data_IF_060440597428
#
_entry.id   IF_060440597428
#
_cell.length_a   1.000
_cell.length_b   1.000
_cell.length_c   1.000
_cell.angle_alpha   90.00
_cell.angle_beta   90.00
_cell.angle_gamma   90.00
#
_symmetry.space_group_name_H-M   'P 1'
#
loop_
_entity.id
_entity.type
_entity.pdbx_description
1 polymer ?
#
# COMPACT_ATOMS: atom_id res chain seq x y z
N UNK A 1 -7.50 -9.99 -23.83
CA UNK A 1 -7.40 -10.20 -22.43
C UNK A 1 -6.52 -10.59 -22.08
N UNK A 2 -6.26 -10.58 -21.26
CA UNK A 2 -4.93 -10.75 -20.33
C UNK A 2 -5.75 -12.13 -19.32
N UNK A 3 -4.81 -13.49 -19.29
CA UNK A 3 -5.21 -14.52 -18.91
C UNK A 3 -5.27 -14.38 -17.01
N UNK A 4 -3.80 -13.75 -16.88
CA UNK A 4 -3.00 -13.92 -15.59
C UNK A 4 -3.35 -12.48 -14.94
N UNK A 5 -5.06 -12.00 -15.63
CA UNK A 5 -5.45 -10.77 -14.61
C UNK A 5 -6.69 -11.10 -14.25
N UNK A 6 -7.27 -11.27 -13.44
CA UNK A 6 -8.13 -11.49 -12.49
C UNK A 6 -8.88 -10.03 -12.31
N UNK A 7 -10.20 -9.46 -12.55
CA UNK A 7 -10.42 -8.31 -12.39
C UNK A 7 -11.37 -8.09 -10.61
N UNK A 8 -11.06 -7.65 -10.21
CA UNK A 8 -12.44 -7.63 -8.81
C UNK A 8 -13.21 -6.11 -8.26
N UNK A 9 -13.96 -6.82 -8.31
CA UNK A 9 -14.72 -5.05 -8.23
C UNK A 9 -15.45 -5.38 -6.97
N UNK A 10 -14.90 -4.56 -6.27
CA UNK A 10 -15.04 -4.59 -4.53
C UNK A 10 -14.50 -3.16 -4.03
N UNK A 11 -14.81 -2.90 -2.91
CA UNK A 11 -14.13 -2.14 -2.09
C UNK A 11 -12.99 -2.03 -1.29
N UNK A 12 -11.86 -1.93 -1.29
CA UNK A 12 -10.53 -2.04 -0.67
C UNK A 12 -10.57 -2.15 0.46
N UNK A 13 -11.34 -0.89 1.31
CA UNK A 13 -11.49 -1.30 2.73
C UNK A 13 -12.31 -2.34 3.51
N UNK A 14 -12.68 -3.47 2.32
CA UNK A 14 -13.46 -4.69 3.34
C UNK A 14 -12.94 -5.35 2.19
N UNK A 15 -11.61 -5.93 2.51
CA UNK A 15 -11.06 -7.04 2.25
C UNK A 15 -11.40 -8.68 2.25
N UNK A 16 -12.40 -8.74 3.07
CA UNK A 16 -12.93 -9.90 3.37
C UNK A 16 -14.32 -9.80 2.22
N UNK A 17 -14.56 -9.11 1.41
CA UNK A 17 -15.11 -9.07 0.53
C UNK A 17 -15.35 -9.72 -1.09
N UNK A 18 -14.06 -9.88 -0.93
CA UNK A 18 -13.52 -10.37 -2.29
C UNK A 18 -13.68 -11.94 -2.96
N UNK A 19 -14.62 -12.19 -2.81
CA UNK A 19 -15.19 -13.67 -2.78
C UNK A 19 -14.20 -14.88 -4.12
N UNK A 20 -13.83 -13.65 -5.02
CA UNK A 20 -12.72 -14.42 -6.26
C UNK A 20 -11.14 -14.58 -5.79
N UNK A 21 -10.86 -13.99 -4.44
CA UNK A 21 -9.33 -14.43 -3.85
C UNK A 21 -9.33 -15.42 -3.29
N UNK A 22 -8.05 -16.50 -3.77
CA UNK A 22 -8.22 -17.71 -2.95
C UNK A 22 -7.20 -17.44 -3.00
N UNK A 23 -6.77 -17.99 -1.10
CA UNK A 23 -4.90 -18.05 -1.03
C UNK A 23 -4.47 -16.61 -1.09
N UNK A 24 -2.80 -16.79 -0.48
CA UNK A 24 -1.91 -15.92 -0.25
C UNK A 24 -1.19 -15.10 -1.32
N UNK A 25 -1.11 -13.86 -1.00
CA UNK A 25 -0.07 -13.53 -2.77
C UNK A 25 1.22 -13.23 -1.87
N UNK A 26 2.16 -13.12 -3.25
CA UNK A 26 3.63 -13.04 -2.60
C UNK A 26 4.06 -11.32 -2.47
N UNK A 27 3.50 -10.33 -3.43
CA UNK A 27 3.48 -9.61 -3.78
C UNK A 27 2.02 -8.29 -3.21
N UNK A 28 2.20 -7.60 -2.69
CA UNK A 28 1.19 -6.37 -2.75
C UNK A 28 1.41 -4.96 -3.40
N UNK A 29 0.69 -4.29 -4.43
CA UNK A 29 1.27 -3.09 -5.06
C UNK A 29 0.14 -2.04 -4.37
N UNK A 30 -0.45 -1.22 -3.96
CA UNK A 30 -1.06 -0.20 -3.72
C UNK A 30 -1.09 1.16 -4.36
N UNK A 31 -1.97 1.69 -5.21
CA UNK A 31 -1.78 2.93 -5.64
C UNK A 31 -3.29 3.40 -5.81
N UNK A 32 -3.38 4.22 -4.26
CA UNK A 32 -4.83 4.58 -4.73
C UNK A 32 -4.90 5.85 -3.08
N UNK A 33 -5.82 6.71 -4.15
CA UNK A 33 -6.00 8.26 -3.83
C UNK A 33 -6.75 8.78 -3.00
N UNK A 34 -6.48 7.65 -1.37
CA UNK A 34 -7.53 8.13 -0.17
C UNK A 34 -6.86 8.75 0.80
N UNK A 35 -7.50 8.99 1.59
CA UNK A 35 -7.19 10.02 3.27
C UNK A 35 -6.52 8.47 3.85
N UNK A 36 -7.34 7.18 4.01
CA UNK A 36 -6.55 6.26 4.48
C UNK A 36 -6.06 5.23 3.80
N UNK A 37 -5.40 5.41 3.16
CA UNK A 37 -4.52 4.57 2.04
C UNK A 37 -3.58 3.52 2.84
N UNK A 38 -2.79 4.12 4.03
CA UNK A 38 -2.09 2.99 4.49
C UNK A 38 -2.94 1.86 5.45
N UNK A 39 -4.30 2.21 5.90
CA UNK A 39 -5.15 1.48 6.74
C UNK A 39 -5.53 0.63 5.56
N UNK A 40 -6.06 0.78 4.79
CA UNK A 40 -6.60 -0.06 3.91
C UNK A 40 -5.51 -0.96 3.24
N UNK A 41 -4.10 -0.49 3.18
CA UNK A 41 -3.16 -1.29 2.51
C UNK A 41 -2.91 -2.60 3.36
N UNK A 42 -2.69 -1.81 4.62
CA UNK A 42 -2.29 -2.70 5.87
C UNK A 42 -3.49 -4.29 6.03
N UNK A 43 -4.63 -3.39 5.80
CA UNK A 43 -5.34 -4.94 6.11
C UNK A 43 -5.89 -5.69 4.99
N UNK A 44 -5.48 -5.08 3.55
CA UNK A 44 -5.35 -6.10 2.64
C UNK A 44 -4.13 -7.03 3.02
N UNK A 45 -2.91 -6.54 3.09
CA UNK A 45 -1.98 -7.30 3.49
C UNK A 45 -2.04 -8.26 4.57
N UNK A 46 -2.85 -8.12 5.70
CA UNK A 46 -3.06 -8.96 6.60
C UNK A 46 -3.70 -10.06 6.17
N UNK A 47 -4.55 -9.78 5.21
CA UNK A 47 -5.70 -10.70 4.91
C UNK A 47 -4.58 -11.82 3.51
N UNK A 48 -4.43 -10.61 3.04
CA UNK A 48 -3.69 -11.77 1.53
C UNK A 48 -2.28 -11.84 1.40
N UNK A 49 -1.32 -11.10 1.98
CA UNK A 49 -0.03 -11.10 1.85
C UNK A 49 0.86 -12.42 2.78
N UNK A 50 1.85 -12.65 1.88
CA UNK A 50 2.49 -14.10 2.68
C UNK A 50 3.06 -13.40 3.56
N UNK A 51 3.72 -14.02 4.64
CA UNK A 51 4.57 -14.02 5.82
C UNK A 51 6.18 -13.74 5.09
N UNK A 52 6.80 -12.50 5.01
CA UNK A 52 7.96 -12.38 4.20
C UNK A 52 7.71 -11.90 2.66
N UNK A 53 6.50 -11.82 2.36
CA UNK A 53 5.96 -10.77 0.64
C UNK A 53 6.65 -9.83 0.91
N UNK A 54 6.52 -9.42 -0.30
CA UNK A 54 6.47 -7.86 -0.37
C UNK A 54 5.73 -7.14 -0.46
N UNK A 55 5.63 -5.77 -0.30
CA UNK A 55 4.38 -4.55 -0.13
C UNK A 55 5.11 -3.66 -0.68
N UNK A 56 4.53 -2.92 -1.65
CA UNK A 56 4.72 -1.75 -2.03
C UNK A 56 4.02 -0.57 -2.43
N UNK A 57 3.66 0.59 -1.73
CA UNK A 57 2.98 1.43 -1.53
C UNK A 57 3.24 3.08 -1.91
N UNK A 58 2.55 3.26 -2.88
CA UNK A 58 2.94 4.21 -3.68
C UNK A 58 1.91 5.68 -2.09
N UNK A 59 2.67 6.12 -1.62
CA UNK A 59 1.86 7.60 -0.74
C UNK A 59 1.52 8.77 -1.55
N UNK A 60 0.39 9.16 -1.92
CA UNK A 60 0.26 10.52 -2.17
C UNK A 60 -0.07 11.67 -1.42
N UNK A 61 0.83 12.45 -1.30
CA UNK A 61 0.77 13.03 0.13
C UNK A 61 -0.74 13.65 0.15
N UNK A 62 -0.77 14.36 -0.93
CA UNK A 62 -2.17 15.64 -1.10
C UNK A 62 -3.07 14.65 -0.74
N UNK A 63 -3.52 13.24 -1.59
CA UNK A 63 -4.71 12.46 -1.16
C UNK A 63 -4.96 12.41 0.39
N UNK A 64 -3.87 12.51 1.48
CA UNK A 64 -3.82 11.98 2.53
C UNK A 64 -4.25 13.53 3.27
N UNK A 65 -3.47 14.97 2.90
CA UNK A 65 -3.85 15.85 3.78
C UNK A 65 -2.55 17.20 2.59
N UNK A 66 -3.46 18.35 2.27
CA UNK A 66 -2.99 19.16 1.93
C UNK A 66 -2.10 19.95 2.45
N UNK A 67 -2.74 20.13 3.99
CA UNK A 67 -2.19 21.32 4.58
C UNK A 67 -0.27 21.12 5.81
N UNK A 68 -0.01 19.81 5.14
CA UNK A 68 0.97 19.29 5.92
C UNK A 68 2.09 19.42 4.48
N UNK A 69 3.42 19.63 4.58
CA UNK A 69 4.57 19.74 4.43
C UNK A 69 4.28 17.77 3.49
N UNK A 70 4.93 17.25 2.38
CA UNK A 70 4.99 16.19 1.36
C UNK A 70 6.11 14.82 2.51
N UNK A 71 6.79 15.24 3.17
CA UNK A 71 8.10 14.60 3.25
C UNK A 71 7.38 14.71 5.16
N UNK A 72 6.63 15.18 5.76
CA UNK A 72 6.22 14.85 7.05
C UNK A 72 4.91 14.08 7.06
N UNK A 73 4.38 13.75 6.06
CA UNK A 73 2.93 13.03 5.41
C UNK A 73 3.90 11.47 5.18
N UNK A 74 5.18 11.74 4.64
CA UNK A 74 5.81 10.16 4.79
C UNK A 74 6.34 9.90 5.76
N UNK A 75 6.65 10.47 6.27
CA UNK A 75 7.48 10.20 7.53
C UNK A 75 6.12 9.78 8.36
N UNK A 76 5.08 9.88 8.86
CA UNK A 76 3.80 9.90 9.44
C UNK A 76 3.49 8.22 9.40
N UNK A 77 3.43 8.21 7.76
CA UNK A 77 2.75 6.97 7.10
C UNK A 77 3.36 5.79 7.27
N UNK A 78 4.86 5.78 6.78
CA UNK A 78 6.04 5.14 7.28
C UNK A 78 6.11 4.24 8.52
N UNK A 79 6.25 5.37 9.50
CA UNK A 79 5.50 5.15 11.19
C UNK A 79 4.27 4.08 11.34
N UNK A 80 3.55 4.15 10.59
CA UNK A 80 1.94 3.05 10.77
C UNK A 80 2.61 1.96 10.26
N UNK A 81 3.61 1.88 9.45
CA UNK A 81 4.03 0.41 8.29
C UNK A 81 4.63 -0.20 9.81
N UNK A 82 5.73 0.06 10.44
CA UNK A 82 6.62 -0.13 11.07
C UNK A 82 5.64 -1.27 12.01
N UNK A 83 5.30 -1.17 12.70
CA UNK A 83 3.92 -2.10 13.47
C UNK A 83 4.61 -3.91 12.76
N UNK A 84 4.08 -3.85 11.56
CA UNK A 84 3.16 -5.04 11.36
C UNK A 84 4.85 -5.11 9.43
N UNK A 85 5.59 -4.21 9.13
CA UNK A 85 6.42 -4.19 8.42
C UNK A 85 7.28 -4.21 8.46
N UNK A 86 8.95 -4.24 7.55
CA UNK A 86 10.25 -4.02 7.63
C UNK A 86 10.38 -3.30 6.40
N UNK A 87 10.69 -2.01 6.57
CA UNK A 87 10.80 -0.86 5.63
C UNK A 87 12.27 -1.42 5.06
N UNK A 88 12.06 -1.61 3.79
CA UNK A 88 13.30 -1.66 2.54
C UNK A 88 13.85 -0.41 2.15
N UNK A 89 12.70 0.21 1.67
CA UNK A 89 13.57 1.67 0.91
C UNK A 89 12.18 2.74 0.93
N UNK A 90 12.66 3.83 1.18
CA UNK A 90 11.66 4.89 0.49
C UNK A 90 12.13 5.80 -0.30
N UNK A 91 11.53 6.29 -1.25
CA UNK A 91 12.11 6.62 -2.57
C UNK A 91 10.96 7.77 -3.14
N UNK A 92 11.58 9.03 -3.09
CA UNK A 92 11.03 9.78 -3.62
C UNK A 92 10.65 10.22 -5.20
N UNK A 93 9.23 10.08 -5.98
CA UNK A 93 9.53 9.80 -7.31
C UNK A 93 9.69 10.93 -8.12
N UNK A 94 9.91 12.24 -7.55
CA UNK A 94 10.08 13.59 -7.93
C UNK A 94 11.46 13.12 -8.85
N UNK A 95 11.75 13.17 -10.49
CA UNK A 95 10.30 14.73 -10.93
C UNK A 95 9.51 14.13 -11.98
N UNK A 96 9.38 12.46 -11.73
CA UNK A 96 8.11 11.91 -12.83
C UNK A 96 6.79 12.14 -12.01
N UNK A 97 6.86 11.61 -10.55
CA UNK A 97 5.44 12.30 -10.20
C UNK A 97 5.46 12.98 -8.52
N UNK A 98 5.29 14.26 -8.80
CA UNK A 98 5.20 15.29 -7.53
C UNK A 98 4.42 15.22 -6.27
N UNK A 99 5.19 15.08 -5.08
CA UNK A 99 4.33 14.88 -4.00
C UNK A 99 3.70 13.33 -3.72
N UNK A 100 4.65 12.60 -4.23
CA UNK A 100 4.41 11.21 -4.31
C UNK A 100 6.05 10.29 -3.71
N UNK A 101 5.67 9.30 -2.72
CA UNK A 101 6.66 8.54 -2.79
C UNK A 101 6.70 7.37 -2.58
N UNK A 102 7.47 6.26 -3.09
CA UNK A 102 7.11 4.75 -3.08
C UNK A 102 7.83 4.44 -1.71
N UNK A 103 7.67 3.00 -1.17
CA UNK A 103 7.83 2.65 0.08
C UNK A 103 7.80 1.45 -0.05
N UNK A 104 8.95 0.56 -0.32
CA UNK A 104 9.09 -1.05 -0.24
C UNK A 104 9.25 -1.35 1.12
N UNK A 105 8.29 -2.27 1.37
CA UNK A 105 8.42 -3.29 2.35
C UNK A 105 8.54 -5.11 2.59
N UNK A 106 8.65 -5.41 3.83
CA UNK A 106 9.12 -6.78 3.59
C UNK A 106 7.81 -7.08 5.15
N UNK A 107 6.65 -7.93 4.72
CA UNK A 107 5.73 -8.19 5.81
C UNK A 107 6.11 -9.54 6.57
N UNK A 108 5.93 -8.85 8.14
CA UNK A 108 6.76 -10.10 9.22
C UNK A 108 6.35 -10.86 9.23
N UNK A 109 4.15 -10.70 9.10
CA UNK A 109 3.81 -11.76 9.94
C UNK A 109 3.25 -12.66 8.95
#
# INVERSE_FOLDING_TARGET
HRSNVMPILQDARKPKEYFSVFGKVDVVYVDIAQPDQTKIAIDNCDMFLKKEGLFFLVIKTRSIDVTKAPKRIVEEEIQKLREKFEILESIDLHPYDKDHAMVIAKYKN
#
